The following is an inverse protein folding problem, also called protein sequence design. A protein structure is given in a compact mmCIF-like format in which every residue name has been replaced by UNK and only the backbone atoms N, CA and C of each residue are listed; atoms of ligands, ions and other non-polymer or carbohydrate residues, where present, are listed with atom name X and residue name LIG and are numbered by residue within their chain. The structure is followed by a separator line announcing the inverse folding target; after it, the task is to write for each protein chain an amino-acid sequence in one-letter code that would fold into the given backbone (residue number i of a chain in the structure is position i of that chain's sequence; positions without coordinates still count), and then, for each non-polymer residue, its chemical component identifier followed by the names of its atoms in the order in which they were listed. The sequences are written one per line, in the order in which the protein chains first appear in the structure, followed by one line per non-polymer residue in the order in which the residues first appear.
data_IF_875532131676
#
_entry.id   IF_875532131676
#
_cell.length_a   1.000
_cell.length_b   1.000
_cell.length_c   1.000
_cell.angle_alpha   90.00
_cell.angle_beta   90.00
_cell.angle_gamma   90.00
#
_symmetry.space_group_name_H-M   'P 1'
#
loop_
_entity.id
_entity.type
_entity.pdbx_description
1 polymer ?
#
# COMPACT_ATOMS: atom_id res chain seq x y z
N UNK A 1 -0.15 22.07 -4.02
CA UNK A 1 0.33 22.01 -3.15
C UNK A 1 1.25 20.88 -2.96
N UNK A 2 2.33 21.39 -2.91
CA UNK A 2 3.61 19.79 -2.50
C UNK A 2 3.91 19.88 -1.23
N UNK A 3 4.02 18.97 -0.03
CA UNK A 3 4.53 18.73 1.14
C UNK A 3 5.42 17.21 1.43
N UNK A 4 6.64 17.56 1.78
CA UNK A 4 7.39 16.09 2.58
C UNK A 4 7.20 16.03 3.51
N UNK A 5 7.31 15.10 3.68
CA UNK A 5 7.37 14.82 5.80
C UNK A 5 8.53 13.52 5.61
N UNK A 6 9.96 13.95 5.89
CA UNK A 6 10.62 12.83 6.23
C UNK A 6 11.18 12.33 7.78
N UNK A 7 11.27 11.37 8.38
CA UNK A 7 11.70 10.90 9.49
C UNK A 7 11.78 9.76 9.38
N UNK A 8 13.40 10.35 10.09
CA UNK A 8 15.00 9.95 10.02
C UNK A 8 15.11 8.88 10.91
N UNK A 9 15.15 7.95 11.53
CA UNK A 9 15.80 7.11 12.88
C UNK A 9 16.66 7.05 12.82
N UNK A 10 17.48 7.47 13.76
CA UNK A 10 19.23 7.12 14.09
C UNK A 10 19.04 6.58 15.28
N UNK A 11 20.53 6.67 15.87
CA UNK A 11 20.81 5.97 16.73
C UNK A 11 20.41 6.46 18.13
N UNK A 12 19.95 7.79 18.17
CA UNK A 12 19.60 8.56 19.21
C UNK A 12 17.82 8.47 19.03
N UNK A 13 17.46 8.13 18.30
CA UNK A 13 15.84 8.76 17.79
C UNK A 13 15.54 7.33 17.00
N UNK A 14 14.99 6.18 18.31
CA UNK A 14 14.77 5.12 17.63
C UNK A 14 13.21 4.55 17.60
N UNK A 15 12.13 5.78 18.42
CA UNK A 15 10.91 5.34 18.33
C UNK A 15 10.81 6.87 17.70
N UNK A 16 9.01 6.67 17.20
CA UNK A 16 8.25 7.28 16.84
C UNK A 16 7.09 7.31 17.01
N UNK A 17 6.08 7.99 17.99
CA UNK A 17 4.75 8.12 17.82
C UNK A 17 4.07 9.90 16.83
N UNK A 18 3.37 9.73 16.15
CA UNK A 18 2.65 10.78 15.37
C UNK A 18 1.53 10.55 14.84
N UNK A 19 0.77 11.98 15.05
CA UNK A 19 -0.47 12.02 14.32
C UNK A 19 0.19 12.98 13.46
N UNK A 20 -0.46 12.77 12.41
CA UNK A 20 -0.89 13.93 10.99
C UNK A 20 -2.35 13.86 10.46
N UNK A 21 -2.36 15.38 10.28
CA UNK A 21 -3.85 15.98 10.07
C UNK A 21 -3.50 16.43 8.70
N UNK A 22 -4.04 16.23 7.98
CA UNK A 22 -4.17 16.62 6.32
C UNK A 22 -5.57 17.22 6.08
N UNK A 23 -5.91 18.20 6.09
CA UNK A 23 -6.84 18.96 5.23
C UNK A 23 -6.83 19.56 3.92
N UNK A 24 -6.98 18.74 2.66
CA UNK A 24 -7.61 19.25 1.52
C UNK A 24 -8.38 20.01 1.08
N UNK A 25 -8.55 21.76 0.38
CA UNK A 25 -9.18 22.26 -0.06
C UNK A 25 -9.21 22.47 -1.29
N UNK A 26 -7.81 22.18 -2.12
CA UNK A 26 -7.74 22.03 -3.25
C UNK A 26 -6.72 20.61 -3.72
N UNK A 27 -5.41 20.96 -4.81
CA UNK A 27 -4.91 19.98 -4.84
C UNK A 27 -3.46 20.19 -4.23
N UNK A 28 -3.49 18.81 -3.25
CA UNK A 28 -2.60 19.16 -2.78
C UNK A 28 -1.90 17.43 -2.89
N UNK A 29 -0.47 17.49 -2.79
CA UNK A 29 0.38 16.26 -2.41
C UNK A 29 1.28 15.85 -1.48
N UNK A 30 1.11 15.19 -0.54
CA UNK A 30 1.79 14.72 0.46
C UNK A 30 2.84 13.94 0.35
N UNK A 31 3.70 13.50 0.82
CA UNK A 31 4.86 12.43 0.87
C UNK A 31 5.27 12.41 2.02
N UNK A 32 5.49 10.87 2.63
CA UNK A 32 5.76 11.13 4.06
C UNK A 32 6.66 9.66 3.92
N UNK A 33 7.74 9.64 4.72
CA UNK A 33 8.93 9.00 4.18
C UNK A 33 9.29 8.51 5.83
N UNK A 34 9.16 7.17 6.37
CA UNK A 34 9.78 6.76 7.56
C UNK A 34 11.22 5.77 7.14
N UNK A 35 12.28 6.24 7.75
CA UNK A 35 13.67 5.66 6.87
C UNK A 35 14.59 5.47 8.38
N UNK A 36 15.39 3.89 8.19
CA UNK A 36 16.00 4.06 9.18
C UNK A 36 17.44 4.37 8.67
N UNK A 37 18.55 4.97 9.80
CA UNK A 37 19.75 5.34 9.57
C UNK A 37 20.81 4.75 10.37
N UNK A 38 19.91 3.63 10.90
CA UNK A 38 20.86 3.28 12.35
C UNK A 38 20.49 1.33 11.94
N UNK A 39 20.99 0.79 12.59
CA UNK A 39 20.95 -1.12 12.92
C UNK A 39 20.30 -1.25 13.98
N UNK A 40 19.99 -0.31 14.51
CA UNK A 40 18.89 -0.57 16.10
C UNK A 40 17.78 -0.91 15.90
N UNK A 41 16.97 -1.71 16.82
CA UNK A 41 15.38 -1.73 16.57
C UNK A 41 14.74 -0.48 16.67
N UNK A 42 13.77 0.01 15.72
CA UNK A 42 13.26 1.25 15.85
C UNK A 42 11.88 1.02 16.15
N UNK A 43 11.14 1.52 16.40
CA UNK A 43 9.33 1.85 16.69
C UNK A 43 9.13 2.79 15.76
N UNK A 44 7.60 2.52 14.69
CA UNK A 44 7.03 3.54 14.11
C UNK A 44 5.65 3.42 14.93
N UNK A 45 4.99 3.78 15.79
CA UNK A 45 3.40 3.96 15.52
C UNK A 45 2.76 5.46 15.06
N UNK A 46 1.69 5.63 13.84
CA UNK A 46 1.34 6.62 13.63
C UNK A 46 -0.25 6.37 13.45
N UNK A 47 -0.58 7.54 13.22
CA UNK A 47 -2.02 7.93 13.13
C UNK A 47 -1.88 9.18 12.23
N UNK A 48 -2.29 9.13 10.48
CA UNK A 48 -2.52 9.94 9.28
C UNK A 48 -4.21 9.89 9.75
N UNK A 49 -4.92 11.43 9.47
CA UNK A 49 -5.92 11.44 9.30
C UNK A 49 -6.26 12.84 7.99
N UNK A 50 -6.68 12.46 7.41
CA UNK A 50 -7.05 12.88 6.11
C UNK A 50 -8.53 13.71 5.77
N UNK A 51 -8.90 14.46 5.39
CA UNK A 51 -10.03 15.22 4.70
C UNK A 51 -10.03 16.05 3.71
N UNK A 52 -10.71 15.40 3.13
CA UNK A 52 -10.61 16.23 1.16
C UNK A 52 -12.15 16.76 1.11
N UNK A 53 -11.98 17.96 1.41
CA UNK A 53 -13.06 18.64 1.79
C UNK A 53 -13.94 18.75 -0.23
N UNK A 54 -14.85 19.81 -0.58
CA UNK A 54 -15.64 19.63 -1.51
C UNK A 54 -14.94 19.54 -2.67
N UNK A 55 -14.82 19.39 -4.29
CA UNK A 55 -14.18 19.74 -5.23
C UNK A 55 -12.76 19.11 -5.06
N UNK A 56 -11.95 18.61 -3.63
CA UNK A 56 -10.22 19.27 -3.32
C UNK A 56 -10.02 17.49 -3.82
N UNK A 57 -8.57 17.68 -4.30
CA UNK A 57 -7.77 16.53 -4.66
C UNK A 57 -6.40 16.49 -3.53
N UNK A 58 -6.66 15.27 -2.99
CA UNK A 58 -5.11 14.30 -2.23
C UNK A 58 -4.85 13.81 -2.98
N UNK A 59 -3.30 13.90 -3.25
CA UNK A 59 -2.71 12.66 -3.41
C UNK A 59 -1.46 12.26 -2.04
N UNK A 60 -1.47 10.99 -1.68
CA UNK A 60 -0.88 10.65 -0.86
C UNK A 60 0.16 9.64 -1.08
N UNK A 61 1.04 9.71 -0.72
CA UNK A 61 2.20 8.80 -0.58
C UNK A 61 3.17 8.00 0.56
N UNK A 62 2.78 7.26 0.94
CA UNK A 62 3.99 6.84 2.15
C UNK A 62 4.53 5.41 1.89
N UNK A 63 5.83 5.59 2.26
CA UNK A 63 6.87 4.92 2.52
C UNK A 63 7.41 4.51 3.64
N UNK A 64 7.62 2.90 3.44
CA UNK A 64 8.25 2.47 4.62
C UNK A 64 9.71 1.77 4.35
N UNK A 65 10.68 2.58 4.90
CA UNK A 65 11.76 2.10 4.92
C UNK A 65 12.09 1.41 5.88
N UNK A 66 12.05 1.47 7.38
CA UNK A 66 12.44 1.28 8.17
C UNK A 66 13.57 -0.50 7.96
N UNK A 67 14.63 -0.38 8.87
CA UNK A 67 15.27 -1.60 8.76
C UNK A 67 14.24 -3.11 9.20
N UNK A 68 14.97 -4.01 9.07
CA UNK A 68 14.67 -5.61 8.95
C UNK A 68 14.19 -6.08 10.76
N UNK A 69 14.60 -4.82 11.52
CA UNK A 69 14.56 -5.45 13.20
C UNK A 69 13.42 -4.34 13.31
N UNK A 70 12.71 -3.25 13.21
CA UNK A 70 11.97 -2.71 13.58
C UNK A 70 10.61 -2.84 13.06
N UNK A 71 9.67 -2.55 14.27
CA UNK A 71 8.35 -2.54 14.42
C UNK A 71 7.77 -1.39 13.61
N UNK A 72 6.48 -1.27 12.49
CA UNK A 72 5.87 -0.39 12.18
C UNK A 72 4.36 -0.42 12.20
N UNK A 73 4.02 0.45 12.88
CA UNK A 73 2.08 0.44 13.12
C UNK A 73 1.86 1.53 12.53
N UNK A 74 0.98 1.83 11.31
CA UNK A 74 0.55 2.74 10.63
C UNK A 74 -1.20 2.68 10.75
N UNK A 75 -1.76 3.86 11.23
CA UNK A 75 -3.36 3.80 11.02
C UNK A 75 -3.68 5.17 9.58
N UNK A 76 -4.57 4.97 8.83
CA UNK A 76 -4.96 5.76 8.02
C UNK A 76 -6.59 6.26 8.09
N UNK A 77 -6.79 7.57 8.39
CA UNK A 77 -8.66 7.58 8.55
C UNK A 77 -8.47 8.66 7.45
N UNK A 78 -9.82 8.47 6.33
CA UNK A 78 -9.73 9.09 5.20
C UNK A 78 -11.20 9.41 5.64
N UNK A 79 -12.08 11.06 5.07
CA UNK A 79 -13.46 11.10 4.66
C UNK A 79 -13.27 12.35 3.62
N UNK A 80 -14.37 11.73 2.60
CA UNK A 80 -14.45 12.07 1.11
C UNK A 80 -15.57 12.85 1.57
N UNK A 81 -15.44 14.38 0.78
CA UNK A 81 -16.46 15.11 0.74
C UNK A 81 -16.96 14.98 -1.04
N UNK A 82 -18.13 15.76 -1.14
CA UNK A 82 -18.30 15.64 -2.90
C UNK A 82 -17.43 16.43 -3.76
N UNK A 83 -17.66 15.25 -4.92
CA UNK A 83 -16.49 15.62 -5.77
C UNK A 83 -15.11 15.31 -5.39
N UNK A 84 -14.85 15.24 -4.25
CA UNK A 84 -13.42 15.14 -3.97
C UNK A 84 -12.63 13.43 -4.61
N UNK A 85 -11.31 13.96 -4.64
CA UNK A 85 -10.50 12.79 -5.06
C UNK A 85 -9.23 12.49 -4.35
N UNK A 86 -9.34 11.19 -3.68
CA UNK A 86 -7.84 10.71 -3.05
C UNK A 86 -7.66 9.83 -3.56
N UNK A 87 -6.11 9.72 -3.73
CA UNK A 87 -5.24 9.28 -4.02
C UNK A 87 -4.05 8.50 -3.26
N UNK A 88 -3.89 7.17 -2.76
CA UNK A 88 -2.85 6.61 -1.91
C UNK A 88 -1.65 5.94 -2.83
N UNK A 89 -0.53 5.88 -2.67
CA UNK A 89 0.38 5.40 -2.98
C UNK A 89 1.51 4.82 -2.07
N UNK A 90 1.07 3.64 -1.20
CA UNK A 90 1.83 3.18 -0.04
C UNK A 90 3.07 2.11 -0.54
N UNK A 91 4.26 2.40 0.31
CA UNK A 91 5.07 1.36 0.13
C UNK A 91 5.44 0.81 1.06
N UNK A 92 5.20 -0.45 1.40
CA UNK A 92 5.66 -1.15 2.74
C UNK A 92 6.54 -2.14 2.48
N UNK A 93 7.85 -1.94 2.56
CA UNK A 93 9.23 -3.00 2.21
C UNK A 93 9.82 -2.94 3.62
N UNK A 94 9.23 -2.09 4.26
CA UNK A 94 10.49 -2.28 5.65
C UNK A 94 9.66 -2.48 7.00
N UNK A 95 10.84 -2.83 8.44
CA UNK A 95 10.14 -3.70 9.03
C UNK A 95 10.16 -4.75 9.28
N UNK A 96 10.32 -5.98 10.40
CA UNK A 96 10.25 -6.79 10.91
C UNK A 96 8.76 -7.54 11.18
N UNK A 97 7.79 -5.85 11.85
CA UNK A 97 6.77 -6.03 11.83
C UNK A 97 5.77 -5.44 10.97
N UNK A 98 5.32 -5.04 10.24
CA UNK A 98 4.83 -3.96 9.51
C UNK A 98 2.60 -4.00 9.64
N UNK A 99 2.34 -3.48 10.50
CA UNK A 99 0.58 -3.18 10.26
C UNK A 99 0.22 -2.16 9.70
N UNK A 100 -0.53 -2.62 8.85
CA UNK A 100 -1.09 -1.39 7.79
C UNK A 100 -2.56 -1.48 7.82
N UNK A 101 -3.48 -0.57 8.81
CA UNK A 101 -4.53 0.15 8.70
C UNK A 101 -5.09 1.37 7.70
N UNK A 102 -5.69 1.03 6.73
CA UNK A 102 -6.44 2.10 5.77
C UNK A 102 -7.93 1.91 6.22
N UNK A 103 -8.82 2.99 6.63
CA UNK A 103 -10.03 3.25 6.65
C UNK A 103 -10.01 4.24 5.73
N UNK A 104 -11.02 4.22 4.93
CA UNK A 104 -11.99 4.93 4.36
C UNK A 104 -13.07 5.29 4.16
N UNK A 105 -13.71 6.50 4.63
CA UNK A 105 -15.03 7.02 4.63
C UNK A 105 -15.86 8.08 3.50
N UNK A 106 -16.33 7.54 2.47
CA UNK A 106 -16.44 7.77 1.25
C UNK A 106 -18.03 8.41 1.20
N UNK A 107 -18.02 9.79 1.85
CA UNK A 107 -19.53 10.15 1.92
C UNK A 107 -19.76 10.97 1.33
N UNK A 108 -19.68 11.57 0.02
CA UNK A 108 -19.66 12.87 -0.75
C UNK A 108 -20.32 12.32 -1.80
N UNK A 109 -21.46 12.49 -2.46
CA UNK A 109 -21.13 12.26 -3.78
C UNK A 109 -20.39 12.28 -5.11
N UNK A 110 -20.05 11.53 -5.96
CA UNK A 110 -19.48 11.58 -6.76
C UNK A 110 -17.69 11.73 -6.19
N UNK A 111 -17.68 10.90 -5.23
CA UNK A 111 -16.37 11.24 -4.64
C UNK A 111 -15.47 9.72 -4.86
N UNK A 112 -13.91 10.06 -4.86
CA UNK A 112 -13.52 9.02 -5.72
C UNK A 112 -12.30 8.76 -4.73
N UNK A 113 -11.59 7.71 -4.69
CA UNK A 113 -10.90 7.24 -4.06
C UNK A 113 -9.97 5.84 -4.64
N UNK A 114 -8.64 5.78 -4.62
CA UNK A 114 -7.62 5.40 -5.45
C UNK A 114 -6.73 4.50 -4.39
N UNK A 115 -6.43 3.57 -3.94
CA UNK A 115 -5.35 2.56 -3.03
C UNK A 115 -4.49 2.32 -3.79
N UNK A 116 -3.33 2.23 -4.19
CA UNK A 116 -2.25 1.73 -4.55
C UNK A 116 -1.26 1.05 -3.79
N UNK A 117 -1.16 -0.42 -3.44
CA UNK A 117 0.18 -0.63 -2.40
C UNK A 117 0.60 -1.61 -2.76
N UNK A 118 2.04 -1.52 -2.27
CA UNK A 118 2.87 -2.66 -2.49
C UNK A 118 3.41 -2.90 -1.06
N UNK A 119 3.73 -4.30 -0.56
CA UNK A 119 4.35 -4.90 -0.23
C UNK A 119 5.53 -5.72 -0.23
N UNK A 120 6.59 -5.66 0.39
CA UNK A 120 7.66 -6.84 0.27
C UNK A 120 8.32 -7.50 1.57
N UNK A 121 8.02 -8.80 2.09
CA UNK A 121 8.38 -9.19 3.28
C UNK A 121 9.54 -10.18 2.85
N UNK A 122 10.69 -10.18 3.44
CA UNK A 122 12.03 -11.69 3.48
C UNK A 122 11.80 -11.99 4.58
N UNK A 123 12.98 -12.87 4.94
CA UNK A 123 13.20 -13.90 6.30
C UNK A 123 11.83 -14.00 7.19
N UNK A 124 11.60 -13.99 8.05
CA UNK A 124 10.89 -14.19 8.89
C UNK A 124 9.92 -12.74 9.51
N UNK A 125 9.71 -11.93 8.31
CA UNK A 125 8.84 -10.57 8.16
C UNK A 125 7.68 -10.66 8.45
N UNK A 126 6.84 -10.21 8.98
CA UNK A 126 4.98 -10.54 9.31
C UNK A 126 4.87 -8.76 8.60
N UNK A 127 3.69 -8.96 7.56
CA UNK A 127 2.59 -7.93 6.83
C UNK A 127 1.69 -7.93 7.45
N UNK A 128 1.09 -7.51 8.10
CA UNK A 128 -0.58 -7.52 8.48
C UNK A 128 -1.09 -6.22 7.58
N UNK A 129 -2.10 -6.21 6.61
CA UNK A 129 -3.03 -5.63 6.04
C UNK A 129 -4.10 -5.44 5.99
N UNK A 130 -4.87 -4.49 6.76
CA UNK A 130 -6.21 -3.89 6.92
C UNK A 130 -6.64 -2.90 5.97
N UNK A 131 -7.42 -2.97 5.13
CA UNK A 131 -7.86 -2.07 4.16
C UNK A 131 -9.40 -2.15 3.89
N UNK A 132 -10.32 -1.11 4.58
CA UNK A 132 -11.61 -1.03 4.54
C UNK A 132 -12.39 0.21 3.92
N UNK A 133 -13.29 0.35 3.37
CA UNK A 133 -13.66 1.41 2.20
C UNK A 133 -15.06 1.14 2.72
N UNK A 134 -15.38 2.23 3.23
CA UNK A 134 -17.19 2.33 3.34
C UNK A 134 -17.62 3.75 2.55
N UNK A 135 -18.94 2.88 1.72
CA UNK A 135 -19.22 3.90 0.38
C UNK A 135 -20.63 4.35 0.99
N UNK A 136 -20.94 5.44 1.19
CA UNK A 136 -22.00 6.17 1.54
C UNK A 136 -22.63 6.80 0.77
N UNK A 137 -21.79 8.02 -0.12
CA UNK A 137 -22.53 8.92 -1.23
C UNK A 137 -23.10 8.21 -2.62
N UNK A 138 -23.79 8.70 -3.07
CA UNK A 138 -24.12 7.96 -4.62
C UNK A 138 -22.98 8.32 -5.21
N UNK A 139 -22.88 7.36 -6.66
CA UNK A 139 -21.85 7.31 -7.50
C UNK A 139 -20.22 7.94 -7.41
N UNK A 140 -19.98 6.80 -6.13
CA UNK A 140 -18.84 6.47 -5.21
C UNK A 140 -18.02 6.03 -6.09
N UNK A 141 -16.82 5.62 -5.72
CA UNK A 141 -15.80 5.04 -6.46
C UNK A 141 -14.55 4.55 -5.54
N UNK A 142 -14.12 3.20 -5.35
CA UNK A 142 -12.75 3.16 -4.80
C UNK A 142 -12.28 2.13 -5.31
N UNK A 143 -11.13 1.76 -5.78
CA UNK A 143 -10.13 0.98 -6.37
C UNK A 143 -9.20 0.62 -5.77
N UNK A 144 -9.01 -0.09 -5.19
CA UNK A 144 -7.70 -0.97 -4.30
C UNK A 144 -7.37 -2.08 -5.44
N UNK A 145 -5.58 -1.43 -5.03
CA UNK A 145 -4.81 -2.70 -5.96
C UNK A 145 -3.26 -2.66 -4.87
N UNK A 146 -3.30 -4.12 -4.55
CA UNK A 146 -2.12 -4.62 -3.94
C UNK A 146 -1.27 -5.51 -4.02
N UNK A 147 -0.15 -5.15 -4.53
CA UNK A 147 1.07 -5.96 -5.26
C UNK A 147 1.89 -6.24 -4.49
N UNK A 148 2.05 -7.79 -4.03
CA UNK A 148 3.14 -8.04 -3.07
C UNK A 148 4.51 -9.56 -3.79
N UNK A 149 5.62 -9.09 -2.88
CA UNK A 149 5.85 -10.14 -3.12
C UNK A 149 6.58 -10.85 -1.79
N UNK A 150 6.50 -12.32 -1.17
CA UNK A 150 6.85 -12.84 -0.03
C UNK A 150 8.08 -13.97 -0.09
N UNK A 151 9.49 -13.59 0.42
CA UNK A 151 10.68 -14.66 0.11
C UNK A 151 11.17 -15.33 1.53
N UNK A 152 11.91 -16.56 1.47
CA UNK A 152 11.81 -16.73 2.35
C UNK A 152 10.80 -17.57 3.53
N UNK A 153 10.50 -17.28 5.06
CA UNK A 153 9.49 -17.63 5.97
C UNK A 153 8.50 -16.24 6.03
N UNK A 154 8.66 -15.47 5.40
CA UNK A 154 7.77 -13.89 5.56
C UNK A 154 6.56 -14.65 5.36
N UNK A 155 5.56 -14.04 5.94
CA UNK A 155 3.99 -13.88 6.76
C UNK A 155 3.44 -12.81 5.87
N UNK A 156 2.15 -12.43 5.32
CA UNK A 156 1.54 -11.87 5.24
C UNK A 156 -0.07 -12.06 5.61
N UNK A 157 -0.67 -11.46 6.46
CA UNK A 157 -2.34 -11.36 6.12
C UNK A 157 -2.77 -9.90 5.74
N UNK A 158 -3.70 -10.42 4.66
CA UNK A 158 -4.56 -9.05 4.24
C UNK A 158 -5.92 -9.43 4.16
N UNK A 159 -6.68 -8.30 4.56
CA UNK A 159 -7.85 -7.94 4.75
C UNK A 159 -7.95 -6.68 4.04
N UNK A 160 -9.13 -7.70 3.00
CA UNK A 160 -9.73 -5.53 2.17
C UNK A 160 -11.14 -6.00 2.65
N UNK A 161 -12.02 -4.96 2.44
CA UNK A 161 -13.25 -4.74 3.03
C UNK A 161 -13.81 -3.51 1.94
N UNK A 162 -14.89 -4.29 0.99
CA UNK A 162 -15.67 -2.74 0.59
C UNK A 162 -17.38 -2.87 1.27
N UNK A 163 -17.75 -1.99 1.63
CA UNK A 163 -18.87 -1.81 2.41
C UNK A 163 -19.89 -1.02 1.47
N UNK A 164 -20.84 -1.32 0.93
CA UNK A 164 -21.66 -0.65 -0.01
C UNK A 164 -22.69 -0.43 0.99
N UNK A 165 -23.14 1.05 1.82
CA UNK A 165 -24.29 1.59 2.52
C UNK A 165 -25.18 1.77 2.01
N UNK A 166 -26.44 1.53 2.43
CA UNK A 166 -27.70 2.12 2.23
C UNK A 166 -27.52 3.66 1.60
N UNK A 167 -28.14 4.11 0.51
CA UNK A 167 -27.79 5.33 -0.21
C UNK A 167 -26.71 5.76 -1.06
N UNK A 168 -26.02 4.34 -1.36
CA UNK A 168 -24.72 4.85 -2.39
C UNK A 168 -25.08 4.06 -3.66
N UNK A 169 -25.88 4.59 -3.73
CA UNK A 169 -26.64 4.19 -5.33
C UNK A 169 -25.65 4.78 -6.48
N UNK A 170 -25.62 3.46 -7.68
CA UNK A 170 -24.48 3.65 -8.26
C UNK A 170 -23.18 3.68 -7.87
N UNK A 171 -22.61 3.47 -6.32
CA UNK A 171 -21.61 3.37 -6.26
C UNK A 171 -20.51 2.14 -7.11
N UNK A 172 -19.12 2.34 -7.11
CA UNK A 172 -18.40 1.39 -8.18
C UNK A 172 -17.39 0.85 -6.84
N UNK A 173 -17.15 -0.30 -6.82
CA UNK A 173 -16.08 -0.63 -5.86
C UNK A 173 -15.00 -2.38 -6.43
N UNK A 174 -14.01 -1.79 -6.41
CA UNK A 174 -13.11 -2.80 -6.91
C UNK A 174 -11.72 -3.15 -5.84
N UNK A 175 -11.46 -4.02 -5.76
CA UNK A 175 -10.50 -4.90 -4.74
C UNK A 175 -9.79 -5.69 -5.81
N UNK A 176 -8.38 -5.91 -5.78
CA UNK A 176 -7.33 -6.87 -6.27
C UNK A 176 -5.88 -6.48 -5.19
N UNK A 177 -5.86 -7.54 -5.12
CA UNK A 177 -4.42 -7.96 -4.31
C UNK A 177 -3.73 -9.47 -5.16
N UNK A 178 -2.34 -9.41 -5.29
CA UNK A 178 -1.65 -10.47 -5.82
C UNK A 178 -0.04 -10.73 -5.27
N UNK A 179 -0.56 -11.46 -4.48
CA UNK A 179 1.15 -11.80 -3.71
C UNK A 179 1.80 -12.92 -4.59
N UNK A 180 3.26 -12.53 -5.23
CA UNK A 180 4.28 -13.64 -5.33
C UNK A 180 4.82 -14.19 -4.20
N UNK A 181 4.84 -15.43 -4.26
CA UNK A 181 5.59 -16.52 -3.39
C UNK A 181 7.17 -16.85 -4.05
N UNK A 182 7.88 -16.40 -3.83
CA UNK A 182 9.78 -16.61 -3.91
C UNK A 182 10.30 -17.70 -3.26
N UNK A 183 9.72 -18.23 -2.26
CA UNK A 183 9.91 -19.45 -1.34
C UNK A 183 9.17 -20.55 -0.97
N UNK A 184 9.45 -21.91 -1.01
CA UNK A 184 8.57 -22.30 -0.24
C UNK A 184 7.64 -22.36 0.96
N UNK A 185 8.49 -21.60 2.04
CA UNK A 185 7.89 -21.40 3.65
C UNK A 185 7.53 -19.92 3.35
N UNK A 186 6.98 -19.20 2.63
CA UNK A 186 6.65 -17.84 2.82
C UNK A 186 5.30 -18.48 2.96
N UNK A 187 4.30 -17.71 3.64
CA UNK A 187 3.08 -17.85 3.68
C UNK A 187 1.78 -16.07 3.56
N UNK A 188 1.50 -16.84 2.78
CA UNK A 188 0.19 -15.71 1.98
C UNK A 188 -1.12 -15.57 2.79
N UNK A 189 -1.56 -14.99 3.43
CA UNK A 189 -3.61 -15.08 3.89
C UNK A 189 -4.45 -14.04 3.04
N UNK A 190 -5.30 -14.10 2.21
CA UNK A 190 -6.72 -13.00 1.77
C UNK A 190 -7.35 -13.44 2.36
N UNK A 191 -8.14 -12.48 2.82
CA UNK A 191 -9.60 -12.58 3.40
C UNK A 191 -10.42 -11.33 3.00
N UNK A 192 -10.59 -11.37 1.52
CA UNK A 192 -11.68 -9.93 0.91
C UNK A 192 -13.02 -10.49 1.16
N UNK A 193 -13.56 -9.08 1.34
CA UNK A 193 -15.29 -8.91 2.41
C UNK A 193 -15.59 -7.99 1.88
N UNK A 194 -16.89 -8.20 0.51
CA UNK A 194 -17.76 -7.41 0.02
C UNK A 194 -18.83 -7.41 0.75
N UNK A 195 -19.21 -6.30 1.28
CA UNK A 195 -20.81 -6.40 2.20
C UNK A 195 -21.58 -5.36 1.66
N UNK A 196 -22.80 -5.34 1.41
CA UNK A 196 -23.98 -4.69 0.49
C UNK A 196 -25.13 -4.85 1.38
N UNK A 197 -25.63 -3.39 1.33
CA UNK A 197 -26.40 -3.16 1.98
C UNK A 197 -27.46 -1.96 0.56
N UNK A 198 -27.32 -1.74 -0.31
CA UNK A 198 -27.82 -1.30 -1.46
C UNK A 198 -28.03 -2.44 -2.80
N UNK A 199 -28.97 -1.61 -3.36
CA UNK A 199 -28.94 -2.92 -4.39
C UNK A 199 -28.50 -2.32 -5.84
N UNK A 200 -28.34 -1.35 -6.34
CA UNK A 200 -27.82 -0.45 -7.50
C UNK A 200 -26.34 0.20 -7.10
N UNK A 201 -25.57 -1.02 -7.21
CA UNK A 201 -24.11 -1.09 -7.27
C UNK A 201 -23.15 -1.67 -7.55
N UNK A 202 -21.60 -1.22 -8.28
CA UNK A 202 -21.27 -2.68 -8.78
C UNK A 202 -19.88 -2.95 -8.02
N UNK A 203 -19.60 -4.36 -7.58
CA UNK A 203 -18.35 -4.45 -6.66
C UNK A 203 -17.60 -6.11 -7.11
N UNK A 204 -16.62 -5.75 -7.12
CA UNK A 204 -15.42 -6.73 -7.58
C UNK A 204 -14.51 -6.91 -6.44
N UNK A 205 -14.13 -8.51 -6.38
CA UNK A 205 -12.77 -8.50 -5.62
C UNK A 205 -11.85 -10.03 -6.03
N UNK A 206 -10.56 -9.89 -5.95
CA UNK A 206 -10.20 -10.82 -6.63
C UNK A 206 -8.46 -10.53 -5.81
N UNK A 207 -8.51 -11.86 -5.69
CA UNK A 207 -7.34 -11.75 -4.31
C UNK A 207 -6.40 -13.40 -4.94
N UNK A 208 -5.38 -13.36 -5.38
CA UNK A 208 -4.57 -14.71 -5.97
C UNK A 208 -3.40 -14.25 -4.99
N UNK A 209 -2.44 -15.47 -5.06
CA UNK A 209 -1.42 -15.80 -4.50
C UNK A 209 -0.75 -16.74 -5.51
N UNK A 210 0.65 -16.68 -5.45
CA UNK A 210 1.54 -17.98 -6.76
C UNK A 210 2.86 -17.85 -6.75
N UNK A 211 3.47 -18.91 -7.18
CA UNK A 211 4.79 -18.97 -7.58
C UNK A 211 4.65 -17.79 -8.59
N UNK A 212 6.44 -17.47 -8.62
CA UNK A 212 6.84 -16.92 -10.04
C UNK A 212 6.58 -17.65 -11.26
N UNK A 213 6.14 -17.13 -12.49
CA UNK A 213 5.85 -18.04 -13.52
C UNK A 213 6.99 -18.48 -14.37
N UNK A 214 6.83 -20.01 -14.07
CA UNK A 214 8.28 -20.35 -14.66
C UNK A 214 8.45 -20.27 -15.94
N UNK A 215 7.65 -19.84 -17.14
CA UNK A 215 7.78 -20.19 -18.50
C UNK A 215 8.81 -18.68 -18.42
N UNK A 216 8.22 -17.58 -17.58
CA UNK A 216 8.18 -16.18 -18.00
C UNK A 216 9.87 -16.20 -17.54
N UNK A 217 9.67 -16.99 -16.21
CA UNK A 217 11.69 -16.98 -15.32
C UNK A 217 12.66 -18.08 -16.36
N UNK A 218 11.93 -19.55 -17.18
CA UNK A 218 12.92 -19.64 -18.28
C UNK A 218 12.94 -18.73 -19.09
N UNK A 219 12.26 -17.99 -20.21
CA UNK A 219 12.64 -17.12 -20.76
C UNK A 219 13.66 -16.26 -20.78
N UNK A 220 13.45 -15.47 -19.74
CA UNK A 220 14.23 -14.55 -19.35
C UNK A 220 15.91 -14.59 -18.98
N UNK A 221 16.25 -16.11 -18.34
CA UNK A 221 16.97 -17.07 -18.48
C UNK A 221 17.99 -17.39 -19.47
N UNK A 222 17.09 -18.04 -20.70
CA UNK A 222 17.36 -17.94 -21.66
C UNK A 222 18.25 -16.74 -22.55
N UNK A 223 18.06 -15.89 -22.40
CA UNK A 223 18.74 -14.75 -22.22
C UNK A 223 19.98 -13.94 -21.72
N UNK A 224 20.58 -15.12 -21.27
CA UNK A 224 21.66 -15.03 -20.28
C UNK A 224 21.46 -14.26 -18.84
N UNK A 225 20.77 -14.23 -18.18
CA UNK A 225 20.43 -13.31 -16.94
C UNK A 225 20.34 -14.80 -15.95
N UNK A 226 20.55 -14.41 -14.83
CA UNK A 226 20.87 -15.01 -13.58
C UNK A 226 19.01 -15.69 -13.13
N UNK A 227 19.26 -16.61 -12.40
CA UNK A 227 17.48 -16.68 -11.87
C UNK A 227 17.24 -16.05 -11.24
N UNK A 228 17.99 -15.31 -9.67
CA UNK A 228 18.30 -13.83 -9.05
C UNK A 228 17.87 -12.91 -9.82
N UNK A 229 18.29 -12.49 -10.83
CA UNK A 229 18.23 -10.97 -11.04
C UNK A 229 16.87 -11.48 -12.06
N UNK A 230 16.52 -12.58 -12.64
CA UNK A 230 15.49 -12.85 -13.43
C UNK A 230 14.22 -12.39 -12.17
N UNK A 231 14.07 -13.31 -10.87
CA UNK A 231 13.21 -13.16 -10.06
C UNK A 231 12.89 -11.79 -9.57
N UNK A 232 13.96 -10.74 -9.96
CA UNK A 232 14.08 -9.38 -9.09
C UNK A 232 13.59 -8.62 -10.32
N UNK A 233 13.83 -8.93 -11.60
CA UNK A 233 13.18 -8.45 -12.76
C UNK A 233 11.92 -8.38 -12.91
N UNK A 234 11.30 -9.49 -12.75
CA UNK A 234 9.76 -9.61 -12.29
C UNK A 234 9.03 -9.13 -11.21
N UNK A 235 9.92 -9.24 -10.14
CA UNK A 235 9.16 -8.66 -8.95
C UNK A 235 9.11 -7.19 -9.62
N UNK A 236 10.53 -6.51 -9.65
CA UNK A 236 10.06 -4.82 -10.00
C UNK A 236 9.31 -4.57 -11.15
N UNK A 237 8.75 -5.42 -11.91
CA UNK A 237 7.78 -5.54 -13.57
C UNK A 237 6.60 -5.27 -12.47
N UNK A 238 6.12 -5.92 -11.78
CA UNK A 238 4.87 -5.96 -11.05
C UNK A 238 5.13 -4.62 -10.15
N UNK A 239 5.52 -3.99 -9.40
CA UNK A 239 5.83 -2.78 -8.54
C UNK A 239 5.96 -1.66 -9.28
N UNK A 240 6.28 -2.24 -10.43
CA UNK A 240 6.36 -0.18 -11.42
C UNK A 240 5.61 0.41 -11.80
N UNK A 241 3.98 -0.11 -11.60
CA UNK A 241 2.96 0.53 -12.05
C UNK A 241 2.70 1.13 -11.05
N UNK A 242 2.90 0.83 -9.77
CA UNK A 242 2.69 1.38 -8.65
C UNK A 242 3.67 2.53 -8.02
N UNK A 243 5.08 2.15 -8.42
CA UNK A 243 6.05 2.84 -7.96
C UNK A 243 6.19 4.24 -9.09
N UNK A 244 5.77 4.14 -10.33
CA UNK A 244 5.73 5.10 -11.14
C UNK A 244 4.80 6.43 -10.88
N UNK A 245 3.52 6.34 -9.64
CA UNK A 245 2.84 7.45 -9.56
C UNK A 245 3.74 8.10 -8.26
N UNK A 246 4.76 7.84 -8.27
CA UNK A 246 5.63 8.59 -7.12
C UNK A 246 6.26 9.71 -7.84
N UNK A 247 5.67 10.80 -7.62
CA UNK A 247 6.46 12.22 -8.61
C UNK A 247 8.07 12.34 -8.29
N UNK A 248 8.16 12.11 -6.89
CA UNK A 248 9.73 12.02 -6.62
C UNK A 248 10.58 11.42 -7.10
N UNK A 249 11.60 11.68 -7.96
CA UNK A 249 12.50 10.47 -8.80
C UNK A 249 13.64 9.96 -8.55
N UNK A 250 14.08 10.80 -7.51
CA UNK A 250 14.40 10.68 -6.00
C UNK A 250 14.27 9.48 -5.78
N UNK A 251 13.39 9.46 -4.88
CA UNK A 251 12.49 8.93 -3.92
C UNK A 251 12.35 7.50 -4.14
N UNK A 252 11.73 7.55 -5.33
CA UNK A 252 11.39 6.65 -6.40
C UNK A 252 12.83 5.76 -6.92
N UNK A 253 13.84 6.22 -7.11
CA UNK A 253 15.20 5.71 -7.07
C UNK A 253 15.64 4.55 -6.10
N UNK A 254 15.66 5.30 -4.44
CA UNK A 254 15.60 5.06 -3.52
C UNK A 254 15.01 3.99 -3.45
N UNK A 255 13.75 3.60 -3.57
CA UNK A 255 12.36 2.55 -3.48
C UNK A 255 12.85 1.57 -3.90
N UNK A 256 13.30 1.50 -5.45
CA UNK A 256 13.87 0.71 -6.36
C UNK A 256 15.60 0.12 -6.02
N UNK A 257 15.99 0.87 -5.36
CA UNK A 257 17.78 0.57 -4.78
C UNK A 257 17.24 -0.46 -3.32
N UNK A 258 16.69 -0.20 -2.41
CA UNK A 258 15.79 -0.98 -1.31
C UNK A 258 15.33 -2.30 -1.62
N UNK A 259 13.93 -2.45 -2.58
CA UNK A 259 13.92 -3.97 -3.04
C UNK A 259 15.31 -4.67 -3.82
N UNK A 260 16.07 -3.94 -4.25
CA UNK A 260 17.09 -4.89 -4.82
C UNK A 260 17.85 -4.92 -4.34
N UNK A 261 18.69 -4.73 -2.50
CA UNK A 261 18.95 -5.03 -1.89
C UNK A 261 18.27 -6.11 -0.93
N UNK A 262 17.29 -5.63 -0.58
CA UNK A 262 16.28 -6.61 0.09
C UNK A 262 15.80 -8.33 -0.94
N UNK A 263 16.05 -8.14 -1.89
CA UNK A 263 15.75 -9.20 -3.06
C UNK A 263 17.53 -10.35 -2.92
N UNK A 264 18.30 -9.66 -2.83
CA UNK A 264 19.60 -10.35 -2.74
C UNK A 264 19.90 -11.13 -1.77
#
# INVERSE_FOLDING_TARGET
MDIIIRYNFDDNNVNLINQIEIIANGDTNVIIEYKSQTSLKCLHNGIIRAIANENAKLDVTIVNLLNENSDNFEAIENKLEKNSKVNYTIIDIGGKTSISNYYSNIIGENADNDLKSIYLGIGEQRKDINYIAELRGTKTNIDIDVQGALKDSAKKNFKGTIDFKKGSKKAKGNENEYCMLLSDKAKSIALPMLLCTEEDVEGNHSTASGKVDEKQLFYIMTRGISYKEAVKLIVKSKFNKIIERILDEKLKNEILSEIDKRLD
#
